data_IF_810389377192
#
_entry.id   IF_810389377192
#
_cell.length_a   1.000
_cell.length_b   1.000
_cell.length_c   1.000
_cell.angle_alpha   90.00
_cell.angle_beta   90.00
_cell.angle_gamma   90.00
#
_symmetry.space_group_name_H-M   'P 1'
#
loop_
_entity.id
_entity.type
_entity.pdbx_description
1 polymer ?
#
# COMPACT_ATOMS: atom_id res chain seq x y z
N UNK A 1 -22.81 -4.11 -3.20
CA UNK A 1 -22.30 -2.76 -1.99
C UNK A 1 -21.05 -2.24 -1.31
N UNK A 2 -20.96 -2.99 -0.02
CA UNK A 2 -20.25 -3.15 0.67
C UNK A 2 -18.76 -3.24 0.66
N UNK A 3 -18.24 -4.33 -0.37
CA UNK A 3 -17.18 -4.58 -0.93
C UNK A 3 -16.71 -3.63 -1.98
N UNK A 4 -17.56 -3.75 -2.95
CA UNK A 4 -17.04 -2.78 -3.80
C UNK A 4 -16.41 -1.26 -3.31
N UNK A 5 -17.42 -0.59 -2.69
CA UNK A 5 -16.78 0.76 -1.69
C UNK A 5 -15.39 0.16 -0.62
N UNK A 6 -15.69 -0.96 -0.49
CA UNK A 6 -14.08 -1.13 0.56
C UNK A 6 -13.46 -0.89 -0.29
N UNK A 7 -13.47 -1.85 -1.70
CA UNK A 7 -12.22 -2.12 -2.92
C UNK A 7 -11.77 -0.49 -3.41
N UNK A 8 -12.37 0.29 -3.67
CA UNK A 8 -12.81 1.99 -3.81
C UNK A 8 -11.44 2.20 -3.00
N UNK A 9 -12.14 2.50 -1.52
CA UNK A 9 -11.28 2.82 -0.31
C UNK A 9 -9.87 2.55 -0.67
N UNK A 10 -9.33 1.34 -0.57
CA UNK A 10 -8.28 0.55 -0.74
C UNK A 10 -7.78 1.28 -1.74
N UNK A 11 -8.46 1.44 -3.01
CA UNK A 11 -7.42 1.61 -4.01
C UNK A 11 -6.97 3.21 -3.89
N UNK A 12 -7.32 3.82 -3.59
CA UNK A 12 -7.55 5.25 -2.96
C UNK A 12 -6.76 5.43 -1.52
N UNK A 13 -6.49 4.67 -0.55
CA UNK A 13 -5.55 4.98 0.20
C UNK A 13 -4.02 4.24 -0.41
N UNK A 14 -4.01 3.46 -1.29
CA UNK A 14 -2.81 3.08 -1.91
C UNK A 14 -2.20 3.86 -2.24
N UNK A 15 -3.54 4.57 -3.20
CA UNK A 15 -2.62 5.89 -4.06
C UNK A 15 -2.09 7.08 -3.02
N UNK A 16 -2.82 7.30 -1.95
CA UNK A 16 -2.11 8.31 -1.36
C UNK A 16 -0.70 7.69 -0.77
N UNK A 17 -0.86 6.69 0.14
CA UNK A 17 -0.09 6.00 0.68
C UNK A 17 1.44 6.00 -0.71
N UNK A 18 1.30 6.04 -1.44
CA UNK A 18 2.26 5.45 -2.39
C UNK A 18 2.83 7.13 -2.71
N UNK A 19 1.86 8.69 -3.11
CA UNK A 19 2.54 9.67 -3.43
C UNK A 19 3.13 10.46 -2.12
N UNK A 20 2.52 9.47 -0.80
CA UNK A 20 3.14 10.74 0.53
C UNK A 20 4.05 9.28 0.46
N UNK A 21 4.75 8.45 0.33
CA UNK A 21 6.04 8.27 0.07
C UNK A 21 6.94 8.30 -1.09
N UNK A 22 6.74 8.47 -1.64
CA UNK A 22 7.35 9.87 -2.82
C UNK A 22 7.37 10.71 -2.89
N UNK A 23 6.91 11.59 -2.28
CA UNK A 23 6.57 13.09 -2.09
C UNK A 23 8.10 12.70 -0.86
N UNK A 24 7.55 11.95 0.33
CA UNK A 24 9.07 12.19 1.24
C UNK A 24 10.43 12.57 0.31
N UNK A 25 10.83 11.39 -0.29
CA UNK A 25 12.17 11.33 -1.54
C UNK A 25 11.99 12.48 -2.29
N UNK A 26 10.99 13.42 -2.45
CA UNK A 26 11.27 14.28 -3.13
C UNK A 26 11.40 15.86 -2.22
N UNK A 27 10.93 15.53 -0.98
CA UNK A 27 11.36 16.44 -0.38
C UNK A 27 12.68 16.93 0.57
N UNK A 28 13.26 15.52 0.04
CA UNK A 28 14.78 15.10 0.23
C UNK A 28 15.88 15.61 -0.69
N UNK A 29 15.19 16.42 -1.72
CA UNK A 29 15.95 16.32 -3.04
C UNK A 29 16.61 15.57 -3.45
N UNK A 30 15.77 13.82 -3.34
CA UNK A 30 16.39 12.93 -3.78
C UNK A 30 17.50 12.33 -3.72
N UNK A 31 18.09 12.67 -2.59
CA UNK A 31 19.44 12.51 -2.01
C UNK A 31 19.66 10.74 -2.11
N UNK A 32 20.78 10.30 -3.21
CA UNK A 32 20.59 9.13 -2.94
C UNK A 32 21.09 7.78 -2.06
N UNK A 33 21.94 8.92 -1.60
CA UNK A 33 22.15 7.67 0.03
C UNK A 33 21.05 7.51 1.01
N UNK A 34 20.03 8.83 1.20
CA UNK A 34 19.22 9.12 2.14
C UNK A 34 17.82 8.15 1.77
N UNK A 35 16.99 8.50 0.07
CA UNK A 35 16.12 7.94 -0.21
C UNK A 35 16.21 7.12 -1.36
N UNK A 36 14.82 6.33 -1.10
CA UNK A 36 14.90 4.85 -1.88
C UNK A 36 14.59 5.39 -3.13
N UNK A 37 14.32 6.63 -3.58
CA UNK A 37 14.30 6.88 -4.84
C UNK A 37 15.39 7.30 -5.95
N UNK A 38 16.38 7.99 -4.86
CA UNK A 38 17.80 8.61 -5.28
C UNK A 38 18.47 7.30 -5.56
N UNK A 39 18.46 6.01 -4.34
CA UNK A 39 18.90 5.14 -4.56
C UNK A 39 18.44 4.29 -5.94
N UNK A 40 17.39 4.22 -6.08
CA UNK A 40 17.31 3.54 -7.29
C UNK A 40 17.05 4.34 -9.04
N UNK A 41 17.73 5.30 -8.29
CA UNK A 41 17.76 6.02 -9.63
C UNK A 41 16.66 6.76 -10.02
N UNK A 42 15.38 6.66 -9.96
CA UNK A 42 13.98 6.60 -10.23
C UNK A 42 13.99 8.16 -10.68
N UNK A 43 14.39 9.18 -10.41
CA UNK A 43 14.38 10.54 -10.75
C UNK A 43 14.25 10.88 -11.67
N UNK A 44 15.30 10.33 -12.87
CA UNK A 44 15.25 10.28 -14.46
C UNK A 44 14.62 9.63 -15.19
N UNK A 45 14.21 8.62 -14.63
CA UNK A 45 12.82 7.82 -15.36
C UNK A 45 11.69 8.30 -15.64
N UNK A 46 10.52 7.85 -16.79
CA UNK A 46 9.28 8.97 -16.78
C UNK A 46 8.28 8.88 -15.88
N UNK A 47 7.77 9.25 -15.50
CA UNK A 47 6.85 9.73 -14.30
C UNK A 47 5.56 8.77 -13.91
N UNK A 48 5.43 7.99 -15.21
CA UNK A 48 4.59 6.76 -14.84
C UNK A 48 4.97 5.29 -14.55
N UNK A 49 6.47 5.49 -14.78
CA UNK A 49 7.40 4.43 -13.65
C UNK A 49 7.45 4.57 -12.53
N UNK A 50 7.82 6.05 -12.02
CA UNK A 50 7.76 6.57 -11.06
C UNK A 50 6.67 5.94 -10.04
N UNK A 51 5.58 6.77 -10.70
CA UNK A 51 4.50 6.18 -10.12
C UNK A 51 4.13 4.62 -9.57
N UNK A 52 4.51 4.03 -11.11
CA UNK A 52 4.59 2.53 -10.72
C UNK A 52 5.11 1.86 -9.43
N UNK A 53 6.13 2.16 -9.73
CA UNK A 53 7.10 1.80 -8.45
C UNK A 53 6.74 2.40 -7.00
N UNK A 54 6.23 3.65 -6.93
CA UNK A 54 5.59 4.25 -5.36
C UNK A 54 4.19 2.84 -5.30
N UNK A 55 3.91 3.01 -6.08
CA UNK A 55 2.15 2.05 -5.44
C UNK A 55 2.71 0.98 -5.66
N UNK A 56 3.77 0.15 -6.27
CA UNK A 56 4.54 -1.09 -5.95
C UNK A 56 4.79 -1.48 -4.49
N UNK A 57 5.80 -0.23 -4.19
CA UNK A 57 6.17 0.44 -2.82
C UNK A 57 4.90 0.00 -1.70
N UNK A 58 3.55 0.78 -2.19
CA UNK A 58 2.97 1.06 -0.93
C UNK A 58 1.49 -0.34 -1.18
N UNK A 59 1.76 -1.11 -2.20
CA UNK A 59 0.82 -2.20 -1.93
C UNK A 59 1.89 -3.27 -1.43
N UNK A 60 3.24 -3.68 -1.52
CA UNK A 60 4.29 -4.19 -0.43
C UNK A 60 3.70 -4.13 0.76
N UNK A 61 4.16 -3.10 1.33
CA UNK A 61 3.70 -2.70 2.96
C UNK A 61 2.06 -3.16 3.11
N UNK A 62 1.21 -2.70 2.23
CA UNK A 62 -0.56 -3.36 2.68
C UNK A 62 -0.95 -4.74 2.72
N UNK A 63 0.02 -5.73 1.81
CA UNK A 63 -0.26 -6.90 1.77
C UNK A 63 0.89 -7.54 2.47
N UNK A 64 1.37 -7.42 3.18
CA UNK A 64 2.51 -7.30 4.33
C UNK A 64 3.67 -8.27 3.44
N UNK A 65 3.99 -7.97 2.56
CA UNK A 65 4.80 -8.71 1.53
C UNK A 65 6.43 -7.94 1.97
N UNK A 66 6.68 -6.90 1.99
CA UNK A 66 7.80 -6.43 2.46
C UNK A 66 8.22 -4.70 1.75
N UNK A 67 9.00 -4.16 1.91
CA UNK A 67 9.34 -2.71 1.38
C UNK A 67 9.57 -2.36 0.10
N UNK A 68 9.15 -3.50 -0.62
CA UNK A 68 9.49 -3.49 -2.22
C UNK A 68 10.36 -3.01 -2.89
N UNK A 69 11.06 -2.57 -4.03
CA UNK A 69 12.47 -2.93 -4.63
C UNK A 69 13.50 -1.94 -3.43
N UNK A 70 13.24 -1.21 -3.08
CA UNK A 70 14.07 -0.52 -1.84
C UNK A 70 13.62 -0.59 -0.25
N UNK A 71 14.71 -0.93 0.49
CA UNK A 71 14.27 -0.33 1.77
C UNK A 71 14.48 0.96 2.23
N UNK A 72 13.37 1.43 3.28
CA UNK A 72 14.01 3.14 4.07
C UNK A 72 15.69 2.63 3.95
N UNK A 73 16.26 4.68 3.67
CA UNK A 73 17.60 4.76 3.82
C UNK A 73 17.75 5.44 5.08
N UNK A 74 16.65 6.80 5.28
CA UNK A 74 16.47 7.02 6.05
C UNK A 74 15.57 7.48 7.40
N UNK A 75 15.97 8.23 8.12
CA UNK A 75 15.16 7.81 9.36
C UNK A 75 13.86 8.13 9.16
N UNK A 76 13.29 9.49 8.80
CA UNK A 76 12.31 9.61 7.63
C UNK A 76 11.36 8.74 7.10
N UNK A 77 11.90 7.55 6.20
CA UNK A 77 11.66 6.62 5.24
C UNK A 77 11.33 5.59 6.46
N UNK A 78 12.06 5.17 7.14
CA UNK A 78 11.67 4.56 8.11
C UNK A 78 10.33 4.26 8.58
N UNK A 79 10.02 5.61 9.82
CA UNK A 79 8.98 6.02 10.08
C UNK A 79 7.98 6.41 9.32
N UNK A 80 7.92 6.81 8.19
CA UNK A 80 6.73 6.31 7.10
C UNK A 80 6.66 5.35 6.57
N UNK A 81 7.05 4.82 6.58
CA UNK A 81 7.45 2.83 5.76
C UNK A 81 6.76 2.03 7.75
N UNK A 82 7.08 2.39 8.59
CA UNK A 82 6.13 1.87 9.39
C UNK A 82 4.75 2.57 9.69
N UNK A 83 4.41 3.61 9.31
CA UNK A 83 2.74 4.16 9.85
C UNK A 83 2.54 3.61 8.28
N UNK A 84 3.17 3.23 7.13
CA UNK A 84 2.19 2.99 5.80
C UNK A 84 2.34 1.35 6.06
N UNK A 85 2.81 0.87 7.01
CA UNK A 85 3.12 -0.82 6.77
C UNK A 85 1.88 -1.24 8.22
N UNK A 86 1.33 -0.63 9.15
CA UNK A 86 0.39 -0.23 10.02
C UNK A 86 -0.81 -0.32 9.65
N UNK A 87 -0.87 0.70 8.53
CA UNK A 87 -2.09 1.54 8.57
C UNK A 87 -2.49 0.48 7.24
N UNK A 88 -1.67 -0.32 6.52
CA UNK A 88 -1.93 -1.24 5.27
C UNK A 88 -2.24 -2.60 5.92
N UNK A 89 -1.79 -2.96 6.94
CA UNK A 89 -1.48 -4.16 7.96
C UNK A 89 -3.26 -4.05 7.99
N UNK A 90 -3.92 -3.17 8.38
CA UNK A 90 -5.28 -2.67 9.46
C UNK A 90 -5.84 -2.65 8.45
N UNK A 91 -6.14 -2.57 7.34
CA UNK A 91 -6.82 -2.34 5.78
C UNK A 91 -7.04 -3.75 5.08
N UNK A 92 -6.10 -4.29 5.25
CA UNK A 92 -5.72 -5.95 4.88
C UNK A 92 -6.76 -6.70 5.22
N UNK A 93 -6.94 -6.62 6.39
CA UNK A 93 -7.35 -7.44 7.69
C UNK A 93 -9.52 -6.73 7.66
N UNK A 94 -9.32 -5.50 7.08
CA UNK A 94 -10.46 -5.11 6.53
C UNK A 94 -11.39 -5.74 5.71
N UNK A 95 -10.24 -5.93 4.89
CA UNK A 95 -10.74 -7.10 3.47
C UNK A 95 -11.01 -8.20 3.66
N UNK A 96 -10.12 -9.23 4.26
CA UNK A 96 -10.44 -10.52 5.06
C UNK A 96 -12.04 -10.36 5.67
N UNK A 97 -11.85 -9.78 6.39
CA UNK A 97 -13.41 -9.72 7.47
C UNK A 97 -14.42 -9.63 6.03
N UNK A 98 -14.20 -8.68 5.56
CA UNK A 98 -15.12 -8.70 4.44
C UNK A 98 -15.44 -9.62 3.78
N UNK A 99 -14.43 -10.26 3.15
CA UNK A 99 -14.44 -11.43 2.16
C UNK A 99 -15.28 -12.18 2.92
N UNK A 100 -14.89 -12.66 4.23
CA UNK A 100 -15.23 -13.70 5.09
C UNK A 100 -17.18 -13.34 5.19
N UNK A 101 -17.62 -12.13 5.13
CA UNK A 101 -18.68 -12.10 5.60
C UNK A 101 -19.68 -12.08 4.34
N UNK A 102 -19.10 -11.87 3.27
CA UNK A 102 -19.61 -12.47 1.98
C UNK A 102 -19.50 -13.75 1.70
N UNK A 103 -18.82 -14.58 1.81
CA UNK A 103 -18.88 -16.17 1.75
C UNK A 103 -19.65 -16.10 2.64
N UNK A 104 -19.87 -16.08 4.13
CA UNK A 104 -20.84 -16.70 4.55
C UNK A 104 -22.29 -16.12 4.35
N UNK A 105 -22.34 -15.29 3.30
CA UNK A 105 -24.17 -14.86 3.11
C UNK A 105 -24.29 -15.51 2.12
N UNK A 106 -23.11 -16.34 0.92
CA UNK A 106 -23.36 -17.12 -0.15
C UNK A 106 -23.51 -18.67 0.58
N UNK A 107 -23.25 -19.03 1.40
CA UNK A 107 -23.54 -20.53 2.45
C UNK A 107 -24.83 -20.38 2.80
N UNK A 108 -25.57 -19.16 2.90
CA UNK A 108 -26.62 -19.31 3.75
C UNK A 108 -28.41 -19.67 2.92
N UNK A 109 -28.17 -20.74 1.74
CA UNK A 109 -29.32 -21.04 1.25
C UNK A 109 -29.84 -22.93 2.22
N UNK A 110 -28.99 -23.34 2.83
CA UNK A 110 -29.27 -24.69 2.89
C UNK A 110 -29.59 -25.01 4.64
N UNK A 111 -29.40 -23.95 5.38
CA UNK A 111 -29.45 -24.25 7.10
C UNK A 111 -30.85 -24.19 7.35
N UNK A 112 -31.82 -23.32 6.40
CA UNK A 112 -33.26 -23.53 7.24
C UNK A 112 -33.94 -24.18 6.55
N UNK A 113 -33.90 -25.55 5.82
CA UNK A 113 -35.01 -26.52 5.82
C UNK A 113 -34.67 -27.72 6.28
N UNK A 114 -33.66 -27.89 7.57
CA UNK A 114 -33.40 -29.31 8.29
C UNK A 114 -34.27 -29.03 9.55
#
# INVERSE_FOLDING_TARGET
VRILALGFSILLFAHWDACLLYLSARLKDFDADRTWVGFLGLQHRPKSVQYLYAVFKAYSHMLCIGYGVAMPLSTVEVVLTTLSMLLGAALFAGIIGSLTAFMMSLDSPSAKYE
#
